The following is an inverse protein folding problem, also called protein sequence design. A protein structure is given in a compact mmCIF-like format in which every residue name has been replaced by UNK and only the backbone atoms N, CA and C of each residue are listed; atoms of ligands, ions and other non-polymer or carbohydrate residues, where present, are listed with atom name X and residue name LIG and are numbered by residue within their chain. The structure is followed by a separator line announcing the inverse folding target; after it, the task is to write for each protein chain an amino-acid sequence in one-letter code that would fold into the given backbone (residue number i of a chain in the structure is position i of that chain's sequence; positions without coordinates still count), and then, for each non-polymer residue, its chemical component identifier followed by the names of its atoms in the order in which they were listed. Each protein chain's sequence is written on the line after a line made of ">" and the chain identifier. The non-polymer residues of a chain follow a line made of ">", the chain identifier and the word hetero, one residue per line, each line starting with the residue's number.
data_IF_765195873570
#
_entry.id   IF_765195873570
#
_cell.length_a   1.000
_cell.length_b   1.000
_cell.length_c   1.000
_cell.angle_alpha   90.00
_cell.angle_beta   90.00
_cell.angle_gamma   90.00
#
_symmetry.space_group_name_H-M   'P 1'
#
loop_
_entity.id
_entity.type
_entity.pdbx_description
1 polymer ?
#
# COMPACT_ATOMS: atom_id res chain seq x y z
N UNK A 1 -19.37 13.53 -0.35
CA UNK A 1 -17.72 13.27 -0.65
C UNK A 1 -17.19 14.02 0.63
N UNK A 2 -16.77 12.74 1.76
CA UNK A 2 -16.35 13.12 2.97
C UNK A 2 -15.03 13.89 2.40
N UNK A 3 -14.67 15.59 2.92
CA UNK A 3 -13.34 15.68 3.16
C UNK A 3 -11.86 15.32 3.53
N UNK A 4 -12.26 14.31 4.70
CA UNK A 4 -11.01 13.46 5.19
C UNK A 4 -10.67 12.63 4.46
N UNK A 5 -11.24 12.28 3.12
CA UNK A 5 -10.13 11.82 2.19
C UNK A 5 -8.49 12.20 1.79
N UNK A 6 -8.47 13.74 1.26
CA UNK A 6 -7.47 14.04 1.17
C UNK A 6 -6.39 14.39 2.51
N UNK A 7 -6.82 14.65 3.68
CA UNK A 7 -5.80 14.53 4.69
C UNK A 7 -4.99 12.81 4.92
N UNK A 8 -5.86 11.97 4.69
CA UNK A 8 -4.68 10.69 4.17
C UNK A 8 -4.18 10.34 3.01
N UNK A 9 -4.27 11.17 2.40
CA UNK A 9 -3.28 11.31 1.15
C UNK A 9 -2.15 12.25 1.53
N UNK A 10 -2.42 13.35 2.00
CA UNK A 10 -1.42 14.12 2.88
C UNK A 10 -0.40 13.53 3.27
N UNK A 11 -1.19 12.75 4.28
CA UNK A 11 -0.40 11.72 5.52
C UNK A 11 0.59 11.42 4.68
N UNK A 12 0.11 10.21 3.94
CA UNK A 12 0.88 9.42 2.72
C UNK A 12 2.14 9.89 2.62
N UNK A 13 2.06 11.12 1.49
CA UNK A 13 2.88 11.84 0.84
C UNK A 13 4.00 12.33 2.10
N UNK A 14 3.98 12.77 3.25
CA UNK A 14 4.69 13.06 4.28
C UNK A 14 5.33 12.31 4.74
N UNK A 15 4.53 10.70 5.51
CA UNK A 15 5.42 9.25 5.88
C UNK A 15 6.25 8.89 4.96
N UNK A 16 5.86 9.13 3.53
CA UNK A 16 7.05 8.60 2.53
C UNK A 16 8.13 9.68 1.84
N UNK A 17 8.23 10.68 2.65
CA UNK A 17 9.12 12.11 2.01
C UNK A 17 8.86 12.38 0.87
N UNK A 18 7.57 12.23 0.09
CA UNK A 18 7.64 12.41 -1.53
C UNK A 18 6.77 13.61 -1.81
N UNK A 19 6.97 14.80 -2.76
CA UNK A 19 6.18 15.35 -3.00
C UNK A 19 5.29 15.36 -3.78
N UNK A 20 3.98 15.97 -4.10
CA UNK A 20 3.54 16.28 -5.18
C UNK A 20 3.60 16.00 -6.78
N UNK A 21 5.12 16.60 -6.89
CA UNK A 21 5.32 16.63 -8.08
C UNK A 21 6.08 15.63 -8.45
N UNK A 22 6.25 14.52 -7.56
CA UNK A 22 7.39 13.43 -7.67
C UNK A 22 6.39 12.45 -8.01
N UNK A 23 4.95 12.44 -7.79
CA UNK A 23 3.85 11.19 -8.23
C UNK A 23 3.71 11.29 -9.98
N UNK A 24 4.09 10.14 -10.19
CA UNK A 24 3.97 9.85 -11.43
C UNK A 24 2.19 9.24 -12.07
N UNK A 25 2.11 8.60 -11.25
CA UNK A 25 0.29 8.17 -11.76
C UNK A 25 -0.28 7.88 -9.65
N UNK A 26 -1.81 8.30 -10.25
CA UNK A 26 -2.97 8.09 -9.47
C UNK A 26 -3.87 6.99 -9.84
N UNK A 27 -3.96 5.80 -9.78
CA UNK A 27 -4.39 4.82 -9.62
C UNK A 27 -5.80 4.87 -9.83
N UNK A 28 -6.82 5.07 -9.19
CA UNK A 28 -8.09 5.24 -9.35
C UNK A 28 -9.10 5.63 -10.27
N UNK A 29 -8.58 6.90 -10.83
CA UNK A 29 -8.37 7.47 -12.23
C UNK A 29 -8.47 8.95 -12.07
N UNK A 30 -7.28 9.43 -12.91
CA UNK A 30 -7.90 9.85 -14.56
C UNK A 30 -7.05 8.36 -15.33
N UNK A 31 -6.77 7.24 -15.71
CA UNK A 31 -6.11 6.67 -16.80
C UNK A 31 -6.99 5.50 -16.84
N UNK A 32 -7.36 5.20 -17.84
CA UNK A 32 -8.50 4.20 -18.30
C UNK A 32 -8.09 2.62 -18.69
N UNK A 33 -6.99 2.72 -18.45
CA UNK A 33 -6.23 1.34 -18.72
C UNK A 33 -6.51 0.12 -17.99
N UNK A 34 -6.86 0.14 -16.62
CA UNK A 34 -6.89 -0.45 -15.78
C UNK A 34 -8.12 -0.80 -14.72
N UNK A 35 -9.36 -2.15 -14.79
CA UNK A 35 -10.01 -2.10 -13.96
C UNK A 35 -9.30 -2.14 -12.63
N UNK A 36 -9.91 -1.32 -11.63
CA UNK A 36 -9.86 -1.97 -10.24
C UNK A 36 -9.98 -3.05 -9.50
N UNK A 37 -11.43 -3.64 -10.01
CA UNK A 37 -12.09 -4.60 -8.98
C UNK A 37 -11.06 -5.86 -9.63
N UNK A 38 -10.38 -5.93 -10.62
CA UNK A 38 -9.69 -6.98 -11.84
C UNK A 38 -7.84 -6.87 -11.64
N UNK A 39 -7.63 -5.82 -11.36
CA UNK A 39 -6.66 -5.01 -10.24
C UNK A 39 -6.13 -5.99 -9.52
N UNK A 40 -6.84 -5.98 -8.48
CA UNK A 40 -6.46 -6.80 -7.46
C UNK A 40 -6.80 -8.24 -7.59
N UNK A 41 -7.94 -8.66 -8.45
CA UNK A 41 -8.00 -10.31 -8.53
C UNK A 41 -6.05 -10.76 -9.18
N UNK A 42 -6.00 -9.80 -10.03
CA UNK A 42 -4.34 -10.05 -10.70
C UNK A 42 -3.37 -10.02 -9.60
N UNK A 43 -3.29 -9.17 -9.06
CA UNK A 43 -2.19 -8.88 -7.72
C UNK A 43 -2.39 -10.05 -6.36
N UNK A 44 -3.51 -10.61 -6.22
CA UNK A 44 -3.58 -11.49 -5.86
C UNK A 44 -3.30 -12.91 -6.68
N UNK A 45 -3.44 -13.09 -7.64
CA UNK A 45 -2.87 -15.05 -8.56
C UNK A 45 -1.76 -14.22 -7.99
N UNK A 46 -0.84 -13.72 -8.79
CA UNK A 46 0.78 -12.93 -8.83
C UNK A 46 1.38 -13.57 -7.94
N UNK A 47 0.84 -12.93 -6.46
CA UNK A 47 1.60 -13.14 -5.28
C UNK A 47 1.03 -14.99 -4.39
N UNK A 48 -0.19 -15.39 -4.89
CA UNK A 48 -0.29 -16.90 -5.21
C UNK A 48 1.00 -17.40 -6.01
N UNK A 49 1.35 -17.27 -7.23
CA UNK A 49 2.05 -17.90 -7.77
C UNK A 49 3.81 -17.77 -7.25
N UNK A 50 3.98 -16.68 -6.48
CA UNK A 50 5.37 -16.94 -6.03
C UNK A 50 5.51 -17.12 -4.74
N UNK A 51 4.26 -17.25 -3.97
CA UNK A 51 4.34 -18.32 -2.44
C UNK A 51 3.92 -19.64 -2.61
N UNK A 52 3.58 -20.05 -3.96
CA UNK A 52 3.57 -21.32 -4.08
C UNK A 52 4.77 -22.12 -4.81
N UNK A 53 6.21 -21.23 -4.95
CA UNK A 53 7.46 -21.55 -5.63
C UNK A 53 8.18 -22.15 -7.05
N UNK A 54 6.05 -21.57 -7.40
CA UNK A 54 6.09 -22.12 -8.97
C UNK A 54 6.66 -20.70 -9.72
N UNK A 55 7.77 -20.43 -9.76
CA UNK A 55 8.29 -19.31 -10.51
C UNK A 55 8.22 -19.25 -12.29
N UNK A 56 7.31 -19.15 -12.68
CA UNK A 56 7.45 -18.51 -13.75
C UNK A 56 8.56 -17.46 -14.62
N UNK A 57 9.62 -17.34 -15.78
CA UNK A 57 10.63 -16.37 -15.78
C UNK A 57 10.09 -14.87 -15.32
N UNK A 58 8.47 -14.71 -15.91
CA UNK A 58 7.92 -13.65 -15.03
C UNK A 58 8.17 -12.65 -13.93
N UNK A 59 7.97 -13.98 -12.80
CA UNK A 59 7.82 -13.84 -11.70
C UNK A 59 9.15 -14.17 -10.72
N UNK A 60 10.29 -14.49 -11.36
CA UNK A 60 11.59 -14.53 -10.77
C UNK A 60 12.11 -13.68 -10.10
N UNK A 61 11.85 -12.83 -10.25
CA UNK A 61 12.51 -11.04 -10.05
C UNK A 61 11.95 -10.36 -9.44
N UNK A 62 10.56 -10.62 -8.49
CA UNK A 62 9.30 -10.16 -8.18
C UNK A 62 9.63 -9.97 -6.52
N UNK A 63 9.98 -8.84 -6.20
CA UNK A 63 9.67 -8.94 -4.46
C UNK A 63 9.24 -8.10 -4.06
N UNK A 64 8.19 -8.31 -2.83
CA UNK A 64 6.93 -7.57 -2.68
C UNK A 64 7.57 -7.07 -1.37
N UNK A 65 8.19 -5.76 -0.48
CA UNK A 65 7.90 -5.21 0.63
C UNK A 65 6.91 -4.44 1.13
N UNK A 66 5.96 -5.19 2.19
CA UNK A 66 4.86 -4.28 2.66
C UNK A 66 4.94 -3.79 4.12
N UNK A 67 4.26 -2.76 4.59
CA UNK A 67 4.73 -2.02 5.76
C UNK A 67 3.33 -2.13 6.58
N UNK A 68 3.38 -2.93 7.72
CA UNK A 68 2.07 -2.34 9.10
C UNK A 68 1.64 -1.04 8.78
N UNK A 69 0.72 -0.77 9.01
CA UNK A 69 -0.12 0.38 8.55
C UNK A 69 -0.54 1.16 9.94
N UNK A 70 -0.22 0.56 11.29
CA UNK A 70 -0.65 1.56 12.27
C UNK A 70 0.40 1.32 13.02
N UNK A 71 1.04 1.83 14.14
CA UNK A 71 1.95 1.65 15.40
C UNK A 71 1.29 0.65 16.19
N UNK A 72 2.02 -0.61 16.25
CA UNK A 72 1.99 -0.97 17.92
C UNK A 72 2.07 -0.81 18.95
N UNK A 73 1.47 -1.14 20.14
CA UNK A 73 1.81 -0.36 21.32
C UNK A 73 0.86 -0.96 22.51
N UNK A 74 1.35 -1.05 23.57
CA UNK A 74 0.87 -1.43 24.89
C UNK A 74 0.34 -0.09 25.70
N UNK A 75 -0.08 -0.75 26.40
CA UNK A 75 -1.19 0.58 27.80
C UNK A 75 0.09 0.60 29.02
N UNK A 76 0.33 1.60 29.17
CA UNK A 76 1.57 1.71 30.68
C UNK A 76 0.19 2.53 31.42
N UNK A 77 0.83 2.60 32.82
CA UNK A 77 0.09 3.43 33.66
C UNK A 77 -0.09 4.47 33.03
N UNK A 78 -1.18 5.49 33.70
CA UNK A 78 -1.63 6.67 33.37
C UNK A 78 -2.32 6.93 31.69
N UNK A 79 -2.66 5.99 30.90
CA UNK A 79 -3.47 5.64 29.67
C UNK A 79 -2.68 5.95 28.47
N UNK A 80 -1.45 5.73 29.10
CA UNK A 80 -0.41 6.26 28.06
C UNK A 80 -0.03 5.21 26.88
N UNK A 81 -0.17 5.20 25.43
CA UNK A 81 0.78 4.42 24.68
C UNK A 81 2.06 4.10 24.40
N UNK A 82 2.27 3.50 24.87
CA UNK A 82 4.38 3.26 24.63
C UNK A 82 4.30 2.09 23.12
N UNK A 83 5.01 2.77 22.19
CA UNK A 83 4.77 2.50 20.85
C UNK A 83 6.12 1.17 20.78
N UNK A 84 5.80 0.41 20.50
CA UNK A 84 7.07 -1.07 20.23
C UNK A 84 7.61 -0.94 18.97
#
# INVERSE_FOLDING_TARGET
>A
MHLNTLESVEKVLWNSKVDKGNVHKIILKPNKSINPDEAIAYGVAIQTIILSSDTSENTQDLLLLDVTPLSLSIEISGGVFDVI
#
